data_IF_852734331930
#
_entry.id   IF_852734331930
#
_cell.length_a   1.000
_cell.length_b   1.000
_cell.length_c   1.000
_cell.angle_alpha   90.00
_cell.angle_beta   90.00
_cell.angle_gamma   90.00
#
_symmetry.space_group_name_H-M   'P 1'
#
loop_
_entity.id
_entity.type
_entity.pdbx_description
1 polymer ?
#
# COMPACT_ATOMS: atom_id res chain seq x y z
N UNK A 1 2.35 13.85 -27.45
CA UNK A 1 1.91 12.88 -26.31
C UNK A 1 3.25 11.56 -25.70
N UNK A 2 3.32 11.82 -24.19
CA UNK A 2 4.16 11.01 -23.52
C UNK A 2 3.44 9.60 -23.72
N UNK A 3 4.49 9.00 -24.47
CA UNK A 3 4.24 7.40 -24.39
C UNK A 3 3.34 6.61 -23.60
N UNK A 4 3.31 7.09 -22.15
CA UNK A 4 2.61 6.53 -21.12
C UNK A 4 0.97 6.97 -21.21
N UNK A 5 0.30 8.02 -21.91
CA UNK A 5 -0.47 8.40 -22.19
C UNK A 5 -1.47 7.81 -23.45
N UNK A 6 -0.34 7.48 -24.37
CA UNK A 6 -0.73 6.34 -25.52
C UNK A 6 -0.92 4.88 -24.76
N UNK A 7 -0.43 4.32 -24.28
CA UNK A 7 -0.50 3.14 -23.63
C UNK A 7 -1.64 3.26 -22.85
N UNK A 8 -2.20 4.27 -22.19
CA UNK A 8 -3.53 4.61 -21.39
C UNK A 8 -4.54 4.35 -22.57
N UNK A 9 -4.60 5.25 -23.44
CA UNK A 9 -5.52 5.51 -24.37
C UNK A 9 -5.82 3.93 -25.29
N UNK A 10 -4.56 3.06 -25.51
CA UNK A 10 -4.57 1.59 -25.98
C UNK A 10 -5.46 0.85 -25.18
N UNK A 11 -4.98 0.61 -24.36
CA UNK A 11 -5.09 -0.01 -23.52
C UNK A 11 -6.91 0.34 -22.88
N UNK A 12 -7.20 1.26 -22.55
CA UNK A 12 -8.79 1.60 -22.33
C UNK A 12 -9.50 1.56 -23.71
N UNK A 13 -8.86 1.65 -25.06
CA UNK A 13 -9.48 1.09 -26.09
C UNK A 13 -10.06 0.08 -26.45
N UNK A 14 -8.77 -1.25 -25.51
CA UNK A 14 -9.11 -2.68 -25.91
C UNK A 14 -10.18 -3.54 -24.79
N UNK A 15 -9.74 -2.12 -23.90
CA UNK A 15 -10.85 -2.66 -22.80
C UNK A 15 -12.50 -2.48 -23.15
N UNK A 16 -12.62 -1.80 -23.91
CA UNK A 16 -13.96 -1.16 -24.48
C UNK A 16 -14.19 -1.76 -25.61
N UNK A 17 -13.69 -2.21 -26.31
CA UNK A 17 -13.31 -3.43 -27.41
C UNK A 17 -13.77 -4.94 -26.92
N UNK A 18 -13.01 -5.16 -26.05
CA UNK A 18 -13.29 -6.65 -25.48
C UNK A 18 -14.61 -6.89 -24.47
N UNK A 19 -14.95 -5.48 -23.85
CA UNK A 19 -15.73 -5.13 -23.40
C UNK A 19 -17.65 -5.66 -24.16
N UNK A 20 -17.73 -4.54 -25.43
CA UNK A 20 -18.37 -4.51 -26.17
C UNK A 20 -18.90 -5.15 -27.00
N UNK A 21 -17.57 -5.78 -27.76
CA UNK A 21 -18.00 -6.73 -28.89
C UNK A 21 -18.52 -8.07 -29.04
N UNK A 22 -18.29 -8.64 -27.80
CA UNK A 22 -18.44 -10.01 -27.62
C UNK A 22 -20.51 -9.60 -27.14
N UNK A 23 -20.72 -8.54 -26.57
CA UNK A 23 -22.75 -8.51 -26.66
C UNK A 23 -23.27 -8.02 -27.62
N UNK A 24 -22.22 -7.84 -28.84
CA UNK A 24 -22.59 -7.81 -30.25
C UNK A 24 -22.94 -9.28 -30.67
N UNK A 25 -22.26 -9.86 -30.74
CA UNK A 25 -22.38 -10.85 -31.34
C UNK A 25 -22.86 -12.19 -30.25
N UNK A 26 -22.96 -12.34 -29.27
CA UNK A 26 -23.56 -12.54 -28.45
C UNK A 26 -24.66 -12.09 -27.53
N UNK A 27 -25.95 -12.83 -26.65
CA UNK A 27 -26.72 -12.38 -25.78
C UNK A 27 -25.59 -12.99 -24.79
N UNK A 28 -24.64 -11.89 -23.71
CA UNK A 28 -23.91 -11.58 -22.83
C UNK A 28 -24.63 -11.37 -21.68
N UNK A 29 -24.93 -11.61 -20.40
CA UNK A 29 -25.74 -10.48 -19.72
C UNK A 29 -24.66 -9.38 -19.37
N UNK A 30 -25.44 -8.20 -18.91
CA UNK A 30 -24.64 -6.83 -19.05
C UNK A 30 -23.99 -6.96 -17.88
N UNK A 31 -23.62 -7.58 -16.98
CA UNK A 31 -23.18 -8.33 -15.34
C UNK A 31 -21.31 -8.39 -16.15
N UNK A 32 -21.29 -8.97 -17.22
CA UNK A 32 -20.27 -8.95 -18.49
C UNK A 32 -19.30 -7.86 -18.81
N UNK A 33 -19.86 -6.46 -18.97
CA UNK A 33 -19.50 -5.76 -19.98
C UNK A 33 -19.01 -4.67 -18.18
N UNK A 34 -20.16 -4.32 -16.88
CA UNK A 34 -19.41 -4.54 -15.87
C UNK A 34 -17.82 -4.74 -15.54
N UNK A 35 -17.97 -6.18 -15.32
CA UNK A 35 -17.12 -6.54 -14.73
C UNK A 35 -15.91 -6.20 -15.51
N UNK A 36 -15.56 -6.42 -16.93
CA UNK A 36 -14.33 -5.91 -17.79
C UNK A 36 -14.31 -4.23 -17.57
N UNK A 37 -15.23 -3.96 -17.90
CA UNK A 37 -14.84 -2.02 -17.61
C UNK A 37 -13.98 -2.06 -15.70
N UNK A 38 -14.50 -2.60 -14.51
CA UNK A 38 -14.44 -2.29 -13.42
C UNK A 38 -12.98 -3.02 -13.47
N UNK A 39 -12.50 -4.33 -13.79
CA UNK A 39 -10.98 -4.76 -13.61
C UNK A 39 -9.85 -4.15 -14.76
N UNK A 40 -10.68 -3.95 -16.05
CA UNK A 40 -10.07 -4.10 -17.13
C UNK A 40 -9.49 -2.46 -16.99
N UNK A 41 -9.95 -1.53 -16.55
CA UNK A 41 -9.59 -0.15 -16.58
C UNK A 41 -8.52 0.65 -15.78
N UNK A 42 -8.61 0.07 -14.14
CA UNK A 42 -7.92 0.26 -13.40
C UNK A 42 -6.46 0.29 -13.48
N UNK A 43 -5.78 -0.94 -14.00
CA UNK A 43 -4.46 -0.69 -14.36
C UNK A 43 -3.98 0.43 -15.00
N UNK A 44 -4.86 0.31 -16.51
CA UNK A 44 -4.15 1.03 -17.72
C UNK A 44 -4.44 2.79 -16.66
N UNK A 45 -5.47 3.40 -15.94
CA UNK A 45 -5.50 4.57 -15.35
C UNK A 45 -4.20 4.79 -14.57
N UNK A 46 -4.12 4.02 -13.75
CA UNK A 46 -2.93 4.07 -12.61
C UNK A 46 -1.53 4.16 -13.50
N UNK A 47 -1.20 3.29 -14.67
CA UNK A 47 -0.39 3.31 -14.95
C UNK A 47 -0.18 4.33 -16.02
N UNK A 48 -1.22 5.04 -16.69
CA UNK A 48 -1.47 6.56 -17.48
C UNK A 48 -1.11 7.08 -16.83
N UNK A 49 -1.51 7.62 -15.65
CA UNK A 49 -1.44 8.83 -14.81
C UNK A 49 -0.13 9.25 -13.77
N UNK A 50 0.69 7.86 -13.61
CA UNK A 50 1.81 7.59 -12.56
C UNK A 50 0.81 7.71 -11.24
N UNK A 51 -0.07 6.95 -10.77
CA UNK A 51 -0.28 7.37 -9.85
C UNK A 51 -0.04 5.38 -8.91
N UNK A 52 0.56 5.29 -10.16
CA UNK A 52 1.20 3.65 -9.45
C UNK A 52 1.95 3.95 -7.48
N UNK A 53 2.78 5.02 -7.15
CA UNK A 53 3.55 5.10 -6.16
C UNK A 53 2.39 5.53 -4.93
N UNK A 54 1.83 6.12 -5.27
CA UNK A 54 0.12 6.79 -4.18
C UNK A 54 -0.39 5.35 -4.11
N UNK A 55 -1.28 4.66 -5.12
CA UNK A 55 -1.88 3.28 -4.99
C UNK A 55 -0.79 1.93 -4.87
N UNK A 56 0.66 1.53 -4.67
CA UNK A 56 1.09 0.66 -4.36
C UNK A 56 0.96 1.08 -2.73
N UNK A 57 1.68 2.41 -2.04
CA UNK A 57 1.59 2.71 -0.59
C UNK A 57 0.15 2.22 0.02
N UNK A 58 -1.16 2.66 -0.69
CA UNK A 58 -2.18 2.86 -0.12
C UNK A 58 -2.76 1.12 0.31
N UNK A 59 -3.05 0.51 -1.03
CA UNK A 59 -2.66 -0.99 -1.29
C UNK A 59 -1.78 -1.88 -0.26
N UNK A 60 -0.52 -1.41 -0.01
CA UNK A 60 -0.14 -1.53 1.26
C UNK A 60 0.00 -1.78 2.33
N UNK A 61 -0.34 -0.61 3.04
CA UNK A 61 -0.87 0.01 4.10
C UNK A 61 -2.67 -0.51 4.08
N UNK A 62 -3.60 -0.97 3.31
CA UNK A 62 -4.57 -1.71 3.04
C UNK A 62 -4.12 -3.10 3.50
N UNK A 63 -3.55 -3.99 2.79
CA UNK A 63 -2.75 -4.87 3.19
C UNK A 63 -2.28 -5.44 4.16
N UNK A 64 -1.54 -4.67 4.56
CA UNK A 64 -0.38 -4.60 5.57
C UNK A 64 -1.78 -4.00 6.82
N UNK A 65 -2.51 -4.38 7.39
CA UNK A 65 -2.99 -3.91 8.52
C UNK A 65 -2.09 -4.33 9.60
N UNK A 66 -0.57 -3.63 10.02
CA UNK A 66 -0.03 -4.00 10.57
C UNK A 66 -0.52 -3.59 11.54
N UNK A 67 -1.03 -4.88 13.03
CA UNK A 67 -1.14 -4.66 14.26
C UNK A 67 0.05 -3.69 14.31
N UNK A 68 -0.61 -2.67 14.84
CA UNK A 68 0.66 -1.75 15.37
C UNK A 68 1.08 -2.31 16.91
N UNK A 69 1.63 -3.35 17.35
CA UNK A 69 2.50 -3.71 18.18
C UNK A 69 3.70 -2.76 18.44
N UNK A 70 2.85 -1.51 19.06
CA UNK A 70 3.86 -1.16 20.04
C UNK A 70 4.30 -2.29 21.03
N UNK A 71 5.03 -3.41 21.04
CA UNK A 71 5.27 -3.72 21.56
C UNK A 71 6.86 -3.33 21.81
N UNK A 72 6.53 -1.89 22.51
CA UNK A 72 7.72 -1.62 23.31
C UNK A 72 7.97 -2.51 24.98
N UNK A 73 8.45 -3.93 24.88
CA UNK A 73 8.04 -4.63 25.44
C UNK A 73 9.57 -5.08 25.53
N UNK A 74 10.83 -5.08 25.09
CA UNK A 74 12.02 -4.94 25.35
C UNK A 74 12.29 -5.06 27.19
N UNK A 75 11.35 -4.83 28.13
CA UNK A 75 11.39 -4.94 29.44
C UNK A 75 10.82 -5.18 30.60
N UNK A 76 9.68 -6.12 30.22
CA UNK A 76 9.09 -6.83 31.31
C UNK A 76 9.62 -8.11 31.59
N UNK A 77 10.48 -9.16 31.14
CA UNK A 77 11.17 -9.95 31.74
C UNK A 77 12.05 -10.23 32.11
N UNK A 78 12.56 -8.80 33.12
CA UNK A 78 13.32 -8.53 34.00
C UNK A 78 12.18 -9.13 35.44
N UNK A 79 11.10 -9.35 35.43
CA UNK A 79 10.29 -10.20 36.36
C UNK A 79 10.21 -11.91 36.85
N UNK A 80 11.40 -12.46 36.49
CA UNK A 80 11.53 -13.58 37.07
C UNK A 80 12.94 -13.86 38.34
N UNK A 81 13.13 -12.58 38.55
CA UNK A 81 13.95 -12.42 40.23
C UNK A 81 13.72 -11.15 40.14
N UNK A 82 13.44 -10.86 41.23
CA UNK A 82 13.06 -9.62 42.16
C UNK A 82 14.48 -8.55 42.36
N UNK A 83 13.73 -7.57 41.47
CA UNK A 83 14.46 -6.38 41.12
C UNK A 83 13.41 -5.38 41.10
N UNK A 84 12.72 -4.62 41.90
CA UNK A 84 11.99 -3.60 42.04
C UNK A 84 13.13 -1.88 41.18
N UNK A 85 12.14 -1.55 40.06
CA UNK A 85 12.98 -0.25 39.16
C UNK A 85 12.24 0.33 39.43
N UNK A 86 12.43 1.65 40.16
CA UNK A 86 12.40 2.62 40.19
C UNK A 86 12.02 3.43 39.62
N UNK A 87 11.77 4.46 38.73
CA UNK A 87 11.48 5.68 37.95
C UNK A 87 11.80 6.56 38.57
N UNK A 88 13.21 6.79 38.73
CA UNK A 88 13.35 7.93 39.57
C UNK A 88 14.02 8.99 37.81
N UNK A 89 13.71 10.46 38.35
CA UNK A 89 13.25 11.40 37.19
C UNK A 89 14.59 11.92 36.74
N UNK A 90 14.99 11.38 35.39
CA UNK A 90 16.15 12.15 34.60
C UNK A 90 16.40 11.55 33.54
N UNK A 91 15.64 12.72 32.23
CA UNK A 91 16.74 12.67 31.16
C UNK A 91 16.57 11.78 30.49
N UNK A 92 16.48 12.07 29.10
CA UNK A 92 17.14 11.35 27.98
C UNK A 92 18.46 10.76 27.56
N UNK A 93 18.42 9.32 27.58
CA UNK A 93 19.15 8.41 27.16
C UNK A 93 20.18 9.21 26.05
N UNK A 94 21.16 9.54 25.93
CA UNK A 94 21.86 10.12 24.92
C UNK A 94 22.95 9.00 24.58
N UNK A 95 22.77 8.80 23.13
CA UNK A 95 23.51 7.88 22.69
C UNK A 95 24.65 7.61 23.17
N UNK A 96 25.26 6.49 23.66
CA UNK A 96 26.34 5.66 24.51
C UNK A 96 27.33 5.53 23.22
N UNK A 97 27.89 7.20 22.39
CA UNK A 97 29.72 6.88 21.66
C UNK A 97 30.04 8.63 21.44
N UNK A 98 29.42 9.54 21.56
CA UNK A 98 29.60 10.79 22.42
C UNK A 98 30.84 10.97 23.18
N UNK A 99 32.11 10.92 22.68
CA UNK A 99 33.25 11.90 23.67
C UNK A 99 33.14 13.36 23.48
N UNK A 100 32.65 13.95 24.39
CA UNK A 100 32.98 15.33 24.39
C UNK A 100 34.21 15.59 25.07
N UNK A 101 35.32 16.01 24.27
CA UNK A 101 36.20 16.43 25.02
C UNK A 101 36.07 18.07 25.75
N UNK A 102 36.64 17.77 27.10
CA UNK A 102 36.75 18.89 27.76
C UNK A 102 38.41 19.40 27.60
#
# INVERSE_FOLDING_TARGET
>A
MTARIFIMCLGVGVVVLVGVLPTVIWPMPDLYMYMVVVLGTPPFIVYGLKLDGIVKERLLFILTIQERSYQTDDDFTAFGNNMEVTYDNSAFSQAKDVHEWN
#
